data_IF_973255238302
#
_entry.id   IF_973255238302
#
_cell.length_a   1.000
_cell.length_b   1.000
_cell.length_c   1.000
_cell.angle_alpha   90.00
_cell.angle_beta   90.00
_cell.angle_gamma   90.00
#
_symmetry.space_group_name_H-M   'P 1'
#
loop_
_entity.id
_entity.type
_entity.pdbx_description
1 polymer ?
#
# COMPACT_ATOMS: atom_id res chain seq x y z
N UNK A 1 6.14 3.48 -20.37
CA UNK A 1 5.10 3.92 -20.87
C UNK A 1 4.96 2.95 -21.59
N UNK A 2 3.40 2.57 -22.00
CA UNK A 2 3.19 1.87 -22.92
C UNK A 2 2.78 2.70 -24.18
N UNK A 3 2.97 2.64 -25.37
CA UNK A 3 3.21 3.57 -26.24
C UNK A 3 2.40 2.74 -27.23
N UNK A 4 1.10 2.90 -26.37
CA UNK A 4 -0.10 2.14 -27.25
C UNK A 4 -1.48 2.77 -26.01
N UNK A 5 -2.38 2.90 -26.55
CA UNK A 5 -3.56 3.55 -25.78
C UNK A 5 -4.20 2.32 -25.41
N UNK A 6 -4.86 2.18 -24.27
CA UNK A 6 -5.89 1.09 -23.41
C UNK A 6 -6.30 0.49 -24.17
N UNK A 7 -7.33 0.79 -25.03
CA UNK A 7 -7.96 -0.07 -25.74
C UNK A 7 -7.21 -0.89 -26.81
N UNK A 8 -6.15 -0.27 -27.79
CA UNK A 8 -5.53 -1.08 -28.43
C UNK A 8 -4.44 -1.82 -27.41
N UNK A 9 -4.29 -1.84 -25.97
CA UNK A 9 -3.23 -2.76 -25.58
C UNK A 9 -4.11 -3.52 -25.12
N UNK A 10 -5.69 -3.70 -24.82
CA UNK A 10 -6.09 -4.61 -24.18
C UNK A 10 -6.72 -5.66 -25.13
N UNK A 11 -6.94 -5.32 -26.51
CA UNK A 11 -7.59 -6.52 -27.89
C UNK A 11 -6.59 -6.80 -28.00
N UNK A 12 -5.05 -6.39 -28.08
CA UNK A 12 -3.74 -7.26 -28.62
C UNK A 12 -3.95 -8.82 -28.29
N UNK A 13 -3.52 -9.35 -29.38
CA UNK A 13 -3.61 -10.51 -29.36
C UNK A 13 -2.36 -11.66 -28.00
N UNK A 14 -1.27 -10.93 -28.74
CA UNK A 14 0.01 -11.05 -27.71
C UNK A 14 0.29 -9.44 -27.05
N UNK A 15 1.20 -10.12 -26.11
CA UNK A 15 1.62 -9.15 -25.22
C UNK A 15 3.11 -9.54 -25.24
N UNK A 16 4.39 -8.20 -25.22
CA UNK A 16 5.58 -8.73 -25.13
C UNK A 16 6.02 -8.80 -23.95
N UNK A 17 7.33 -9.32 -23.73
CA UNK A 17 7.77 -9.97 -22.63
C UNK A 17 7.89 -8.46 -21.30
N UNK A 18 7.76 -7.41 -22.00
CA UNK A 18 8.44 -6.23 -21.17
C UNK A 18 6.87 -5.39 -20.86
N UNK A 19 5.66 -5.81 -21.41
CA UNK A 19 4.52 -5.80 -21.17
C UNK A 19 4.12 -6.97 -20.32
N UNK A 20 4.30 -8.29 -20.28
CA UNK A 20 4.24 -9.10 -18.64
C UNK A 20 4.71 -8.92 -17.33
N UNK A 21 5.90 -8.41 -17.87
CA UNK A 21 6.53 -7.40 -16.56
C UNK A 21 5.37 -6.80 -15.68
N UNK A 22 4.60 -6.46 -16.16
CA UNK A 22 3.58 -5.23 -15.53
C UNK A 22 2.03 -6.18 -15.14
N UNK A 23 2.01 -7.01 -15.78
CA UNK A 23 0.92 -8.13 -14.99
C UNK A 23 1.35 -8.44 -13.88
N UNK A 24 0.20 -8.79 -13.03
CA UNK A 24 0.19 -9.66 -11.52
C UNK A 24 1.18 -8.99 -10.58
N UNK A 25 0.85 -7.42 -10.64
CA UNK A 25 2.20 -6.58 -9.76
C UNK A 25 2.40 -7.31 -8.39
N UNK A 26 1.13 -6.97 -7.67
CA UNK A 26 0.76 -7.87 -5.94
C UNK A 26 1.21 -9.05 -6.26
N UNK A 27 1.23 -9.91 -6.84
CA UNK A 27 2.04 -11.54 -6.91
C UNK A 27 3.40 -11.40 -7.36
N UNK A 28 3.97 -10.36 -7.86
CA UNK A 28 5.08 -10.14 -8.19
C UNK A 28 5.88 -9.30 -6.69
N UNK A 29 5.60 -8.45 -6.09
CA UNK A 29 5.38 -7.85 -5.01
C UNK A 29 6.29 -8.78 -3.91
N UNK A 30 5.05 -10.17 -3.94
CA UNK A 30 4.93 -10.78 -2.71
C UNK A 30 5.92 -12.09 -3.28
N UNK A 31 6.65 -11.96 -4.44
CA UNK A 31 7.32 -12.98 -5.07
C UNK A 31 6.87 -14.52 -5.37
N UNK A 32 5.85 -14.47 -5.20
CA UNK A 32 4.78 -15.38 -5.47
C UNK A 32 4.19 -15.61 -7.28
N UNK A 33 4.31 -14.34 -7.80
CA UNK A 33 4.17 -14.13 -9.65
C UNK A 33 4.26 -15.78 -10.29
N UNK A 34 3.70 -16.66 -10.86
CA UNK A 34 4.00 -17.88 -11.48
C UNK A 34 4.36 -17.07 -13.14
N UNK A 35 5.20 -17.03 -13.81
CA UNK A 35 5.48 -17.58 -15.10
C UNK A 35 4.59 -17.42 -16.52
N UNK A 36 3.79 -18.28 -15.85
CA UNK A 36 2.92 -18.90 -16.56
C UNK A 36 1.41 -17.99 -16.50
N UNK A 37 0.92 -17.40 -17.92
CA UNK A 37 -0.63 -16.86 -17.79
C UNK A 37 -1.57 -17.54 -17.52
N UNK A 38 -1.60 -19.04 -17.00
CA UNK A 38 -2.73 -20.61 -17.35
C UNK A 38 -2.44 -21.10 -16.03
N UNK A 39 -1.72 -20.74 -14.70
CA UNK A 39 -1.46 -21.42 -13.65
C UNK A 39 -2.86 -21.83 -13.08
N UNK A 40 -2.93 -22.61 -12.95
CA UNK A 40 -3.92 -23.40 -11.91
C UNK A 40 -4.56 -22.47 -10.31
N UNK A 41 -5.96 -22.01 -10.45
CA UNK A 41 -6.20 -21.42 -8.94
C UNK A 41 -5.88 -21.84 -7.79
N UNK A 42 -6.33 -23.23 -7.99
CA UNK A 42 -5.31 -23.57 -6.54
C UNK A 42 -4.13 -23.90 -6.23
N UNK A 43 -3.50 -23.43 -7.35
CA UNK A 43 -1.38 -23.36 -6.58
C UNK A 43 -1.49 -22.09 -6.44
N UNK A 44 -2.62 -21.21 -6.83
CA UNK A 44 -1.96 -19.23 -6.53
C UNK A 44 -2.54 -19.11 -5.08
N UNK A 45 -4.21 -19.63 -4.79
CA UNK A 45 -4.44 -19.96 -3.69
C UNK A 45 -3.89 -20.38 -2.64
N UNK A 46 -2.88 -22.07 -2.63
CA UNK A 46 -1.65 -21.97 -1.97
C UNK A 46 -0.76 -21.64 -1.42
N UNK A 47 -0.21 -20.53 -2.48
CA UNK A 47 0.49 -19.52 -2.43
C UNK A 47 -0.20 -18.08 -1.40
N UNK A 48 -1.07 -18.49 -1.65
CA UNK A 48 -2.25 -16.76 -1.19
C UNK A 48 -2.07 -17.58 0.99
N UNK A 49 -1.95 -18.54 1.02
CA UNK A 49 -2.32 -19.46 2.48
C UNK A 49 -0.98 -19.36 2.50
N UNK A 50 0.15 -19.54 1.98
CA UNK A 50 1.18 -19.38 3.31
C UNK A 50 1.72 -17.68 3.16
N UNK A 51 1.64 -16.78 2.13
CA UNK A 51 1.70 -15.51 2.29
C UNK A 51 0.48 -15.28 3.73
N UNK A 52 -0.49 -16.00 3.81
CA UNK A 52 -1.34 -15.73 5.67
C UNK A 52 -0.51 -16.08 6.82
N UNK A 53 -0.20 -17.24 6.64
CA UNK A 53 0.50 -17.60 7.41
C UNK A 53 1.63 -16.95 7.75
N UNK A 54 2.88 -15.96 6.51
CA UNK A 54 4.02 -15.92 6.86
C UNK A 54 3.07 -14.10 7.60
N UNK A 55 2.30 -13.46 7.05
CA UNK A 55 2.09 -11.92 7.53
C UNK A 55 0.78 -12.09 8.60
N UNK A 56 1.18 -11.34 9.62
CA UNK A 56 -0.14 -11.04 10.65
C UNK A 56 -1.01 -10.44 9.71
N UNK A 57 -0.55 -9.34 9.46
CA UNK A 57 -1.85 -8.21 8.48
C UNK A 57 -1.15 -8.28 6.87
N UNK A 58 -2.07 -8.34 5.98
CA UNK A 58 -1.90 -8.15 4.67
C UNK A 58 -3.03 -6.49 4.48
N UNK A 59 -2.28 -5.36 4.23
CA UNK A 59 -3.14 -4.15 4.67
C UNK A 59 -4.25 -3.93 2.95
N UNK A 60 -4.91 -3.42 2.93
CA UNK A 60 -6.05 -3.03 2.09
C UNK A 60 -6.24 -1.79 1.46
N UNK A 61 -5.72 -1.03 0.26
CA UNK A 61 -5.84 0.35 0.06
C UNK A 61 -7.13 0.91 -0.07
N UNK A 62 -8.10 0.66 -0.45
CA UNK A 62 -9.57 0.58 -0.60
C UNK A 62 -10.12 1.03 1.10
N UNK A 63 -9.82 0.12 2.22
CA UNK A 63 -9.77 0.84 3.40
C UNK A 63 -8.76 1.50 4.16
N UNK A 64 -7.61 2.06 3.80
CA UNK A 64 -6.42 2.24 4.36
C UNK A 64 -6.63 2.56 5.70
N UNK A 65 -7.50 3.32 6.28
CA UNK A 65 -8.21 3.87 7.68
C UNK A 65 -8.15 2.57 8.42
N UNK A 66 -8.63 1.66 8.23
CA UNK A 66 -9.35 0.42 8.41
C UNK A 66 -7.72 -0.35 8.63
N UNK A 67 -7.01 -0.24 8.01
CA UNK A 67 -5.43 -1.58 7.88
C UNK A 67 -4.94 -0.57 8.52
N UNK A 68 -4.62 0.80 8.72
CA UNK A 68 -4.08 1.40 9.43
C UNK A 68 -4.02 1.06 11.02
N UNK A 69 -5.58 1.18 11.51
CA UNK A 69 -6.17 1.09 12.76
C UNK A 69 -5.68 -0.78 13.52
N UNK A 70 -5.77 -1.51 12.14
CA UNK A 70 -5.24 -3.15 12.89
C UNK A 70 -3.60 -3.04 13.00
N UNK A 71 -3.52 -2.11 12.22
CA UNK A 71 -2.07 -2.01 11.96
C UNK A 71 -1.53 -1.32 13.47
N UNK A 72 -1.86 -0.55 14.01
CA UNK A 72 -2.00 -0.03 15.38
C UNK A 72 -1.85 -0.60 15.95
N UNK A 73 -2.84 -1.48 16.31
CA UNK A 73 -2.93 -2.02 17.25
C UNK A 73 -2.04 -3.70 17.40
N UNK A 74 -1.56 -4.02 16.55
CA UNK A 74 -0.46 -5.02 16.38
C UNK A 74 0.52 -4.46 16.44
N UNK A 75 1.13 -3.61 16.41
CA UNK A 75 1.88 -2.86 16.98
C UNK A 75 2.34 -2.19 18.14
N UNK A 76 1.03 -2.08 19.06
CA UNK A 76 0.87 -1.43 19.94
C UNK A 76 1.10 -0.37 19.84
N UNK A 77 0.95 0.59 18.97
CA UNK A 77 1.32 2.10 18.64
C UNK A 77 -0.34 2.72 19.13
N UNK A 78 0.34 4.37 19.18
CA UNK A 78 -0.75 5.34 19.53
C UNK A 78 -1.58 5.76 18.47
N UNK A 79 -2.51 6.52 17.83
CA UNK A 79 -2.66 7.14 16.78
C UNK A 79 -1.89 8.20 16.01
N UNK A 80 -0.98 8.28 16.91
CA UNK A 80 0.07 9.49 16.54
C UNK A 80 0.64 8.87 15.91
N UNK A 81 1.17 7.78 16.11
CA UNK A 81 2.00 6.85 15.00
C UNK A 81 1.55 6.55 13.64
N UNK A 82 0.45 6.63 13.56
CA UNK A 82 -0.04 6.32 12.49
C UNK A 82 -1.17 7.00 11.55
N UNK A 83 -0.56 8.56 11.82
CA UNK A 83 -1.21 9.38 11.59
C UNK A 83 -0.33 9.98 9.83
N UNK A 84 -1.30 10.41 9.05
CA UNK A 84 -0.88 10.24 7.32
C UNK A 84 -0.92 11.34 6.52
N UNK A 85 -0.09 11.98 5.56
CA UNK A 85 -0.72 13.08 4.57
C UNK A 85 -1.69 12.14 3.46
N UNK A 86 -2.67 12.28 3.09
CA UNK A 86 -2.33 11.68 1.54
C UNK A 86 -2.15 12.05 0.64
N UNK A 87 -1.54 10.90 0.16
CA UNK A 87 -0.08 11.43 -1.04
C UNK A 87 -1.38 10.53 -2.40
N UNK A 88 -0.78 10.87 -3.36
CA UNK A 88 -0.92 10.22 -4.85
C UNK A 88 -2.01 10.26 -5.14
N UNK A 89 -2.96 11.52 -4.50
CA UNK A 89 -4.52 11.43 -5.11
C UNK A 89 -4.42 12.13 -6.74
N UNK A 90 -5.08 10.92 -7.41
CA UNK A 90 -5.65 11.32 -8.86
C UNK A 90 -6.40 12.30 -9.13
N UNK A 91 -6.32 13.12 -10.16
CA UNK A 91 -7.30 13.84 -10.65
C UNK A 91 -8.60 13.03 -11.19
N UNK A 92 -9.64 12.96 -10.81
CA UNK A 92 -10.86 12.03 -11.24
C UNK A 92 -11.07 12.36 -12.85
N UNK A 93 -10.71 13.10 -13.59
CA UNK A 93 -10.63 13.75 -15.09
C UNK A 93 -9.29 12.27 -15.59
N UNK A 94 -8.53 12.19 -14.83
CA UNK A 94 -8.11 11.15 -15.87
C UNK A 94 -7.82 9.73 -15.59
N UNK A 95 -9.09 9.06 -14.73
CA UNK A 95 -9.45 7.93 -14.61
C UNK A 95 -10.10 7.65 -15.84
N UNK A 96 -9.53 6.66 -16.67
CA UNK A 96 -10.64 5.90 -18.09
C UNK A 96 -11.27 5.60 -17.71
N UNK A 97 -12.27 5.47 -18.54
CA UNK A 97 -13.57 5.14 -18.49
C UNK A 97 -13.80 3.87 -18.96
N UNK A 98 -13.55 2.84 -18.55
CA UNK A 98 -13.38 1.33 -18.99
C UNK A 98 -15.04 0.69 -19.22
N UNK A 99 -14.83 0.11 -20.85
CA UNK A 99 -16.16 -0.89 -20.76
C UNK A 99 -16.23 -2.09 -19.75
N UNK A 100 -17.07 -3.03 -18.96
CA UNK A 100 -17.33 -4.42 -18.75
C UNK A 100 -15.99 -5.33 -19.83
N UNK A 101 -16.18 -5.56 -20.51
CA UNK A 101 -15.24 -6.15 -20.98
C UNK A 101 -13.94 -5.83 -21.10
N UNK A 102 -13.57 -4.70 -21.10
CA UNK A 102 -12.32 -3.79 -20.74
C UNK A 102 -11.90 -4.47 -19.53
N UNK A 103 -12.49 -4.68 -18.15
CA UNK A 103 -12.37 -4.87 -16.91
C UNK A 103 -12.37 -6.01 -16.89
N UNK A 104 -12.83 -7.26 -17.38
CA UNK A 104 -12.95 -8.28 -17.60
C UNK A 104 -11.15 -8.93 -18.27
N UNK A 105 -10.90 -8.14 -19.33
CA UNK A 105 -9.92 -8.30 -19.82
C UNK A 105 -8.66 -8.30 -19.22
N UNK A 106 -8.74 -6.94 -18.45
CA UNK A 106 -7.83 -6.61 -17.30
C UNK A 106 -7.59 -7.69 -16.30
N UNK A 107 -8.66 -7.97 -15.94
CA UNK A 107 -8.98 -9.30 -14.67
C UNK A 107 -7.79 -10.39 -15.08
N UNK A 108 -8.04 -10.56 -16.69
CA UNK A 108 -7.71 -11.95 -17.40
C UNK A 108 -6.46 -12.08 -16.86
N UNK A 109 -5.80 -10.49 -17.88
CA UNK A 109 -4.27 -10.15 -17.61
C UNK A 109 -4.05 -9.92 -16.49
N UNK A 110 -4.22 -9.98 -15.14
CA UNK A 110 -3.68 -10.31 -14.01
C UNK A 110 -4.56 -10.81 -12.93
N UNK A 111 -4.88 -12.35 -13.57
CA UNK A 111 -5.35 -13.10 -13.02
C UNK A 111 -4.77 -13.31 -11.18
N UNK A 112 -4.10 -13.51 -11.53
CA UNK A 112 -3.09 -14.14 -10.07
C UNK A 112 -3.35 -13.03 -9.12
N UNK A 113 -2.84 -11.94 -9.75
CA UNK A 113 -3.49 -10.98 -8.30
C UNK A 113 -5.16 -10.50 -8.04
N UNK A 114 -5.66 -10.62 -9.41
CA UNK A 114 -7.16 -10.90 -8.90
C UNK A 114 -7.65 -12.04 -7.75
N UNK A 115 -6.53 -13.09 -7.67
CA UNK A 115 -7.06 -14.09 -6.77
C UNK A 115 -6.39 -14.00 -5.34
N UNK A 116 -5.39 -13.22 -5.30
CA UNK A 116 -4.76 -13.06 -3.93
C UNK A 116 -5.61 -11.98 -3.52
N UNK A 117 -5.96 -11.25 -4.48
CA UNK A 117 -6.43 -9.65 -3.86
C UNK A 117 -8.38 -10.02 -3.17
N UNK A 118 -8.55 -11.08 -3.93
CA UNK A 118 -10.10 -12.06 -3.40
C UNK A 118 -9.74 -12.36 -2.23
N UNK A 119 -8.59 -13.02 -2.03
CA UNK A 119 -8.26 -14.08 -1.04
C UNK A 119 -7.87 -13.10 0.32
N UNK A 120 -7.30 -11.73 -0.03
CA UNK A 120 -6.90 -11.17 0.98
C UNK A 120 -8.03 -10.60 1.55
N UNK A 121 -8.82 -9.78 1.04
CA UNK A 121 -9.85 -9.08 0.95
C UNK A 121 -10.72 -9.84 2.12
N UNK A 122 -11.35 -10.82 1.57
CA UNK A 122 -12.09 -11.82 2.55
C UNK A 122 -11.07 -12.12 4.00
N UNK A 123 -10.13 -12.19 4.27
CA UNK A 123 -9.17 -12.43 5.25
C UNK A 123 -9.37 -11.07 5.94
N UNK A 124 -9.29 -9.76 5.10
CA UNK A 124 -9.47 -8.40 5.53
C UNK A 124 -10.50 -8.51 6.61
N UNK A 125 -11.77 -8.65 5.66
CA UNK A 125 -13.22 -8.56 6.61
C UNK A 125 -13.17 -9.15 7.29
N UNK A 126 -12.51 -10.36 7.64
CA UNK A 126 -13.09 -10.95 8.65
C UNK A 126 -11.94 -10.71 10.10
N UNK A 127 -10.52 -9.84 9.78
CA UNK A 127 -10.31 -9.07 10.95
C UNK A 127 -10.84 -7.93 11.38
N UNK A 128 -11.68 -7.23 10.50
CA UNK A 128 -12.02 -6.19 10.66
C UNK A 128 -13.13 -6.40 11.53
N UNK A 129 -14.10 -7.60 11.18
CA UNK A 129 -15.59 -8.11 11.93
C UNK A 129 -14.60 -8.73 13.19
N UNK A 130 -14.06 -9.65 13.55
CA UNK A 130 -13.38 -9.68 14.81
C UNK A 130 -12.71 -8.59 15.55
N UNK A 131 -12.34 -7.46 15.32
CA UNK A 131 -11.89 -6.09 15.82
C UNK A 131 -12.93 -5.45 16.22
N UNK A 132 -14.21 -6.20 15.88
CA UNK A 132 -15.51 -5.11 16.08
C UNK A 132 -15.83 -4.10 15.44
N UNK A 133 -16.74 -4.18 14.62
CA UNK A 133 -18.02 -2.60 13.78
C UNK A 133 -17.48 -1.99 14.08
N UNK A 134 -18.51 -1.13 15.76
CA UNK A 134 -18.42 -0.10 16.08
C UNK A 134 -17.09 1.03 16.68
N UNK A 135 -15.80 -0.67 17.27
CA UNK A 135 -14.78 0.14 17.96
C UNK A 135 -14.14 0.45 16.42
N UNK A 136 -14.59 -0.56 15.60
CA UNK A 136 -13.57 0.14 13.97
C UNK A 136 -13.66 1.45 13.47
N UNK A 137 -15.22 1.74 13.71
CA UNK A 137 -15.80 2.92 13.24
C UNK A 137 -15.02 4.21 14.22
N UNK A 138 -15.13 4.11 15.28
CA UNK A 138 -14.70 4.92 16.77
C UNK A 138 -13.14 5.25 16.09
N UNK A 139 -12.12 4.33 16.26
CA UNK A 139 -10.96 4.17 15.83
C UNK A 139 -10.58 4.69 14.58
N UNK A 140 -11.24 4.80 13.60
CA UNK A 140 -11.19 5.52 12.19
C UNK A 140 -11.47 6.76 12.47
N UNK A 141 -12.65 6.88 12.78
CA UNK A 141 -13.28 8.81 13.15
C UNK A 141 -11.77 9.47 14.09
N UNK A 142 -11.54 8.57 14.93
CA UNK A 142 -10.53 8.98 15.86
C UNK A 142 -9.32 9.76 14.62
N UNK A 143 -8.67 8.92 14.15
CA UNK A 143 -7.26 8.84 13.43
C UNK A 143 -7.48 9.70 12.16
N UNK A 144 -8.72 9.81 11.64
CA UNK A 144 -9.21 10.81 10.73
C UNK A 144 -9.53 12.50 11.26
N UNK A 145 -9.67 12.35 12.27
CA UNK A 145 -9.79 13.82 13.37
C UNK A 145 -8.25 14.35 13.60
N UNK A 146 -7.37 13.27 14.35
CA UNK A 146 -5.89 13.13 14.41
C UNK A 146 -5.07 13.72 12.79
N UNK A 147 -5.78 12.95 11.57
CA UNK A 147 -4.82 13.63 10.09
C UNK A 147 -5.34 14.57 10.05
N UNK A 148 -6.61 15.21 10.22
CA UNK A 148 -7.09 16.71 10.14
C UNK A 148 -6.44 17.62 11.04
N UNK A 149 -5.74 17.10 12.57
CA UNK A 149 -5.57 18.33 13.15
C UNK A 149 -3.78 18.44 12.39
N UNK A 150 -3.10 17.20 12.41
CA UNK A 150 -1.73 17.12 11.52
C UNK A 150 -2.04 18.39 10.33
N UNK A 151 -3.15 18.43 9.44
CA UNK A 151 -2.82 18.93 8.89
C UNK A 151 -3.01 20.19 9.04
N UNK A 152 -3.99 20.91 10.21
CA UNK A 152 -3.68 22.17 10.16
C UNK A 152 -2.35 22.45 10.82
N UNK A 153 -1.65 21.70 11.95
CA UNK A 153 -1.01 22.22 12.81
C UNK A 153 0.34 22.22 11.10
N UNK A 154 0.22 21.34 10.55
CA UNK A 154 1.67 21.58 9.43
C UNK A 154 1.52 22.27 9.03
N UNK A 155 0.12 23.19 8.33
CA UNK A 155 -0.22 23.91 7.53
C UNK A 155 -0.21 23.66 6.34
N UNK A 156 -0.42 22.17 6.16
CA UNK A 156 -0.45 21.44 4.79
C UNK A 156 -1.56 21.75 3.77
N UNK A 157 -1.00 22.18 2.98
CA UNK A 157 -1.62 22.64 1.35
C UNK A 157 -1.37 21.56 0.54
N UNK A 158 -2.60 21.06 -0.38
CA UNK A 158 -2.56 20.68 -1.88
C UNK A 158 -2.26 21.72 -2.36
N UNK A 159 -0.80 21.56 -3.11
CA UNK A 159 -0.05 22.19 -4.33
C UNK A 159 -0.12 20.86 -5.47
N UNK A 160 -0.53 21.42 -6.85
CA UNK A 160 -0.07 20.77 -7.83
C UNK A 160 -0.55 21.24 -9.18
N UNK A 161 0.59 22.17 -10.08
CA UNK A 161 0.57 22.51 -11.21
C UNK A 161 1.20 21.20 -12.00
N UNK A 162 1.85 20.22 -11.60
CA UNK A 162 2.20 19.35 -12.16
C UNK A 162 1.92 18.31 -12.40
N UNK A 163 0.90 18.31 -13.54
CA UNK A 163 0.02 17.22 -13.99
C UNK A 163 -0.83 16.29 -13.29
N UNK A 164 -1.18 15.05 -12.73
CA UNK A 164 -1.94 14.24 -13.05
C UNK A 164 -2.20 13.84 -11.11
N UNK A 165 -1.46 14.33 -10.12
CA UNK A 165 -1.45 14.14 -9.01
C UNK A 165 -1.08 15.32 -7.93
N UNK A 166 -2.09 15.23 -6.96
CA UNK A 166 -1.70 16.80 -6.05
C UNK A 166 -0.36 16.41 -4.95
N UNK A 167 0.46 17.13 -4.48
CA UNK A 167 1.60 16.89 -3.85
C UNK A 167 1.11 18.00 -2.41
N UNK A 168 1.87 17.97 -1.02
CA UNK A 168 1.97 19.13 -0.23
C UNK A 168 2.65 19.44 -0.14
N UNK A 169 2.57 21.02 0.30
CA UNK A 169 3.23 21.77 0.65
C UNK A 169 3.29 22.14 2.39
N UNK A 170 4.40 22.00 3.00
CA UNK A 170 4.34 22.11 4.25
C UNK A 170 5.12 23.75 5.15
N UNK A 171 4.10 24.53 5.67
CA UNK A 171 4.74 25.32 5.74
C UNK A 171 5.37 25.38 7.40
N UNK A 172 4.53 24.50 8.25
CA UNK A 172 5.40 24.79 9.75
C UNK A 172 6.50 23.76 9.30
N UNK A 173 7.63 24.62 10.32
CA UNK A 173 8.64 23.86 10.45
C UNK A 173 9.82 22.56 11.38
N UNK A 174 8.46 21.89 11.86
CA UNK A 174 8.68 21.17 12.72
C UNK A 174 8.86 19.83 12.89
N UNK A 175 10.08 19.12 13.08
CA UNK A 175 10.29 18.07 12.69
C UNK A 175 9.07 17.22 11.91
N UNK A 176 8.51 16.81 12.79
CA UNK A 176 6.98 15.83 12.07
C UNK A 176 6.47 16.19 11.04
N UNK A 177 6.21 17.50 10.68
CA UNK A 177 5.82 18.10 9.44
C UNK A 177 7.07 17.79 8.43
N UNK A 178 7.97 18.23 9.10
CA UNK A 178 9.33 17.89 7.86
C UNK A 178 9.71 16.37 7.23
N UNK A 179 9.14 15.62 8.47
CA UNK A 179 9.31 14.33 7.88
C UNK A 179 7.83 14.13 7.41
N UNK A 180 7.07 14.25 7.41
CA UNK A 180 5.89 13.61 7.07
C UNK A 180 5.61 14.05 4.86
N UNK A 181 6.38 15.32 5.06
CA UNK A 181 6.11 15.66 3.62
C UNK A 181 7.36 15.29 2.98
N UNK A 182 8.37 14.59 3.27
CA UNK A 182 9.51 14.49 2.41
C UNK A 182 9.03 13.60 1.25
N UNK A 183 10.28 13.64 0.67
CA UNK A 183 10.35 12.51 -0.48
C UNK A 183 10.41 11.26 0.20
N UNK A 184 10.48 9.66 -1.19
CA UNK A 184 10.34 8.56 -0.62
C UNK A 184 11.61 8.58 -0.56
N UNK A 185 12.24 9.04 -1.40
CA UNK A 185 14.20 9.31 -1.88
C UNK A 185 14.83 10.04 -0.49
N UNK A 186 14.03 10.70 0.03
CA UNK A 186 14.87 11.63 1.46
C UNK A 186 14.39 10.52 2.66
N UNK A 187 13.71 10.32 2.63
CA UNK A 187 12.81 9.14 3.79
C UNK A 187 13.74 7.89 4.00
N UNK A 188 14.09 7.02 2.37
CA UNK A 188 14.79 6.08 1.82
C UNK A 188 16.61 6.31 2.81
N UNK A 189 16.94 7.54 2.71
CA UNK A 189 18.40 7.48 2.70
C UNK A 189 18.29 7.99 4.06
N UNK A 190 17.29 8.66 4.46
CA UNK A 190 17.40 8.90 6.17
C UNK A 190 17.26 7.66 7.01
N UNK A 191 16.55 6.37 6.63
CA UNK A 191 16.32 5.29 6.96
C UNK A 191 17.74 4.39 6.74
N UNK A 192 18.61 3.96 6.07
CA UNK A 192 19.86 3.57 5.39
C UNK A 192 20.60 4.59 5.96
N UNK A 193 20.96 5.29 6.31
CA UNK A 193 22.06 6.53 7.34
C UNK A 193 21.88 5.22 8.73
N UNK A 194 20.48 5.60 9.53
CA UNK A 194 20.07 5.01 10.72
C UNK A 194 20.70 3.31 10.92
N UNK A 195 20.49 2.85 9.67
CA UNK A 195 20.56 1.73 9.44
C UNK A 195 22.13 1.32 9.24
N UNK A 196 22.74 1.92 8.35
CA UNK A 196 24.65 2.17 8.42
C UNK A 196 25.00 2.43 10.09
N UNK A 197 24.60 3.32 10.99
CA UNK A 197 24.93 3.66 12.49
C UNK A 197 24.60 2.33 13.11
N UNK A 198 23.37 1.61 12.95
CA UNK A 198 23.17 0.68 13.46
C UNK A 198 24.29 -0.49 13.18
N UNK A 199 24.44 -0.90 11.76
CA UNK A 199 25.27 -2.17 11.81
C UNK A 199 26.93 -1.83 12.51
N UNK A 200 27.09 -0.24 12.49
CA UNK A 200 28.47 0.26 12.73
C UNK A 200 28.45 0.16 14.38
N UNK A 201 27.67 0.07 15.07
CA UNK A 201 27.34 0.20 16.49
C UNK A 201 27.36 -0.94 17.46
N UNK A 202 27.63 -2.43 16.52
CA UNK A 202 27.69 -3.57 17.38
C UNK A 202 26.72 -3.93 18.31
N UNK A 203 25.81 -3.09 18.40
CA UNK A 203 24.97 -2.88 19.23
C UNK A 203 24.18 -4.64 18.80
N UNK A 204 24.22 -5.85 19.25
CA UNK A 204 23.48 -6.86 19.71
C UNK A 204 21.92 -6.99 19.86
N UNK A 205 20.69 -7.04 19.04
CA UNK A 205 19.96 -7.13 19.65
C UNK A 205 19.16 -8.57 20.02
N UNK A 206 19.13 -8.87 21.38
CA UNK A 206 18.24 -10.23 21.55
C UNK A 206 17.08 -10.12 21.60
N UNK A 207 16.47 -11.17 20.46
CA UNK A 207 14.93 -11.01 20.05
C UNK A 207 14.32 -11.61 20.89
N UNK A 208 14.70 -12.35 22.02
CA UNK A 208 13.95 -13.12 23.35
C UNK A 208 13.64 -11.54 24.43
N UNK A 209 14.73 -10.87 24.50
CA UNK A 209 14.12 -9.66 25.59
C UNK A 209 13.71 -8.65 24.81
N UNK A 210 14.05 -8.43 23.74
CA UNK A 210 13.53 -7.32 22.87
C UNK A 210 14.37 -6.06 23.10
N UNK A 211 15.79 -6.47 23.94
CA UNK A 211 16.63 -5.30 24.85
C UNK A 211 17.83 -5.02 23.82
N UNK A 212 18.65 -4.25 23.79
CA UNK A 212 19.93 -3.41 23.32
C UNK A 212 20.87 -4.49 23.56
N UNK A 213 22.08 -4.60 23.37
CA UNK A 213 23.11 -5.08 24.74
C UNK A 213 24.29 -4.49 23.47
#
# INVERSE_FOLDING_TARGET
RFHLDLTTFLIASNHTPRHKQKFNLIANYFGVKDPRDDVPEGEVLGKARWLNETFDLVMVAERFDESLVLLKHLMCWNTEDVVYLKAKIRKPTYRAKLSEAQKDRLRQLNRQDVILYKFFREIFEEKVKAFGEERMQREVEELRHANAQLTKDCGAKLTGSRGTVKTWEVTNNSSICKLISQSTYSTQNQLKDRQRIWVSSNFTYDLLTWTFT
#
